data_IF_067667741378
#
_entry.id   IF_067667741378
#
_cell.length_a   1.000
_cell.length_b   1.000
_cell.length_c   1.000
_cell.angle_alpha   90.00
_cell.angle_beta   90.00
_cell.angle_gamma   90.00
#
_symmetry.space_group_name_H-M   'P 1'
#
loop_
_entity.id
_entity.type
_entity.pdbx_description
1 polymer ?
#
# COMPACT_ATOMS: atom_id res chain seq x y z
N UNK A 1 -10.41 18.45 -41.01
CA UNK A 1 -10.35 19.35 -39.72
C UNK A 1 -10.48 18.06 -38.81
N UNK A 2 -9.04 17.50 -38.41
CA UNK A 2 -8.75 16.40 -37.71
C UNK A 2 -8.56 16.80 -36.30
N UNK A 3 -9.14 15.99 -35.54
CA UNK A 3 -8.61 16.42 -33.81
C UNK A 3 -7.51 15.99 -33.97
N UNK A 4 -6.16 16.50 -33.09
CA UNK A 4 -5.04 16.02 -32.92
C UNK A 4 -5.39 14.76 -31.45
N UNK A 5 -5.79 13.73 -31.69
CA UNK A 5 -5.72 12.76 -30.52
C UNK A 5 -4.73 12.38 -29.85
N UNK A 6 -4.44 12.94 -29.48
CA UNK A 6 -2.69 13.05 -28.42
C UNK A 6 -2.83 11.37 -28.09
N UNK A 7 -1.53 10.68 -28.72
CA UNK A 7 -1.38 9.21 -28.81
C UNK A 7 -0.54 8.94 -27.31
N UNK A 8 -0.89 9.92 -26.17
CA UNK A 8 -0.11 8.87 -24.56
C UNK A 8 0.12 7.54 -24.89
N UNK A 9 1.55 7.64 -25.48
CA UNK A 9 2.30 6.10 -25.37
C UNK A 9 2.20 5.72 -24.26
N UNK A 10 1.63 4.01 -24.05
CA UNK A 10 1.80 3.23 -23.03
C UNK A 10 3.56 3.35 -22.90
N UNK A 11 3.65 4.13 -21.62
CA UNK A 11 5.03 4.00 -21.09
C UNK A 11 4.94 4.33 -19.38
N UNK A 12 5.15 3.25 -18.46
CA UNK A 12 5.70 3.02 -17.23
C UNK A 12 4.20 2.36 -16.44
N UNK A 13 4.38 1.48 -16.33
CA UNK A 13 3.24 1.20 -15.25
C UNK A 13 4.45 1.05 -14.14
N UNK A 14 3.80 1.63 -13.01
CA UNK A 14 4.74 2.13 -11.93
C UNK A 14 5.32 1.15 -11.30
N UNK A 15 7.05 1.72 -10.84
CA UNK A 15 7.33 0.47 -9.59
C UNK A 15 6.65 0.25 -8.60
N UNK A 16 6.93 -0.81 -8.07
CA UNK A 16 6.62 -1.49 -7.15
C UNK A 16 6.74 -0.29 -5.88
N UNK A 17 6.01 0.29 -4.98
CA UNK A 17 6.58 1.39 -4.33
C UNK A 17 7.81 0.44 -3.63
N UNK A 18 9.20 1.53 -3.63
CA UNK A 18 10.27 1.29 -3.33
C UNK A 18 10.09 2.07 -1.68
N UNK A 19 9.83 0.65 -0.44
CA UNK A 19 9.55 0.71 0.80
C UNK A 19 10.20 -0.30 1.38
N UNK A 20 9.77 -0.24 2.68
CA UNK A 20 9.64 -1.05 4.17
C UNK A 20 8.73 -1.28 4.53
N UNK A 21 8.80 -2.12 5.42
CA UNK A 21 7.84 -2.47 6.71
C UNK A 21 8.56 -1.44 8.00
N UNK A 22 7.80 -0.56 8.73
CA UNK A 22 8.01 -0.01 9.56
C UNK A 22 7.40 -0.68 10.79
N UNK A 23 7.67 -0.83 11.54
CA UNK A 23 7.12 -1.37 13.04
C UNK A 23 6.69 0.06 13.69
N UNK A 24 5.16 0.37 13.80
CA UNK A 24 4.47 1.44 14.63
C UNK A 24 4.06 0.86 16.13
N UNK A 25 3.80 -0.95 16.05
CA UNK A 25 3.53 -1.24 17.50
C UNK A 25 4.44 -1.91 17.91
N UNK A 26 4.65 -2.29 18.70
CA UNK A 26 6.02 -3.14 19.13
C UNK A 26 5.58 -3.38 20.54
N UNK A 27 5.70 -5.14 20.49
CA UNK A 27 5.21 -5.73 21.91
C UNK A 27 6.79 -5.71 22.50
N UNK A 28 6.45 -5.31 24.16
CA UNK A 28 7.59 -5.52 24.89
C UNK A 28 7.36 -6.49 25.34
N UNK A 29 8.88 -7.49 25.32
CA UNK A 29 8.46 -9.27 25.53
C UNK A 29 8.83 -9.48 27.40
N UNK A 30 8.77 -8.14 27.74
CA UNK A 30 8.98 -8.49 29.29
C UNK A 30 7.88 -8.50 29.94
N UNK A 31 6.85 -7.20 29.49
CA UNK A 31 5.69 -6.74 30.07
C UNK A 31 4.71 -7.38 29.62
N UNK A 32 4.86 -7.86 27.89
CA UNK A 32 3.33 -8.37 27.32
C UNK A 32 2.67 -6.99 26.81
N UNK A 33 3.08 -5.00 26.90
CA UNK A 33 2.45 -4.61 26.90
C UNK A 33 2.75 -4.19 25.58
N UNK A 34 2.22 -3.43 24.76
CA UNK A 34 2.27 -2.94 23.48
C UNK A 34 3.14 -1.54 23.09
N UNK A 35 3.27 -1.09 22.70
CA UNK A 35 3.99 0.40 22.32
C UNK A 35 3.90 0.91 20.87
N UNK A 36 3.37 2.39 21.38
CA UNK A 36 3.15 2.71 19.65
C UNK A 36 4.70 3.66 20.10
N UNK A 37 5.38 3.31 18.77
CA UNK A 37 6.51 4.03 18.19
C UNK A 37 5.89 5.34 17.38
N UNK A 38 5.59 6.93 17.99
CA UNK A 38 5.12 7.75 17.39
C UNK A 38 6.14 8.20 16.61
N UNK A 39 7.59 8.39 16.90
CA UNK A 39 8.61 9.03 15.71
C UNK A 39 8.80 8.24 14.17
N UNK A 40 8.23 6.73 14.49
CA UNK A 40 8.48 5.89 13.24
C UNK A 40 6.91 6.38 12.68
N UNK A 41 5.93 6.47 13.27
CA UNK A 41 4.64 6.85 12.80
C UNK A 41 4.40 7.74 12.30
N UNK A 42 5.03 9.16 13.01
CA UNK A 42 5.42 10.55 12.12
C UNK A 42 6.18 10.44 11.51
N UNK A 43 7.29 9.69 11.18
CA UNK A 43 8.10 9.55 9.99
C UNK A 43 7.46 8.86 8.81
N UNK A 44 6.26 8.55 8.76
CA UNK A 44 5.62 7.92 7.38
C UNK A 44 4.66 8.31 7.08
N UNK A 45 4.04 9.34 8.15
CA UNK A 45 2.40 9.99 7.72
C UNK A 45 2.57 11.72 7.31
N UNK A 46 3.83 12.28 8.35
CA UNK A 46 3.95 13.23 8.19
C UNK A 46 5.49 13.32 6.90
N UNK A 47 5.73 12.07 6.48
CA UNK A 47 6.70 12.42 5.16
C UNK A 47 6.69 14.04 4.16
N UNK A 48 7.27 13.86 3.75
CA UNK A 48 7.40 15.50 2.64
C UNK A 48 6.65 14.20 1.22
N UNK A 49 5.74 15.59 0.87
CA UNK A 49 4.60 15.29 -0.20
C UNK A 49 3.43 14.21 -0.03
N UNK A 50 3.67 14.05 1.31
CA UNK A 50 2.14 13.15 1.56
C UNK A 50 1.15 13.50 3.46
N UNK A 51 2.47 14.81 3.87
CA UNK A 51 1.53 15.50 4.92
C UNK A 51 0.48 15.90 5.43
N UNK A 52 -0.12 16.70 3.63
CA UNK A 52 -1.36 17.68 3.77
C UNK A 52 -2.17 16.55 3.29
N UNK A 53 -1.78 15.27 2.49
CA UNK A 53 -3.11 14.43 1.79
C UNK A 53 -3.72 13.67 2.98
N UNK A 54 -4.95 13.26 2.45
CA UNK A 54 -6.23 12.42 2.83
C UNK A 54 -5.81 11.18 3.15
N UNK A 55 -5.75 10.59 4.01
CA UNK A 55 -5.32 9.12 4.69
C UNK A 55 -5.83 8.10 3.93
N UNK A 56 -6.14 7.10 3.33
CA UNK A 56 -6.75 5.99 3.52
C UNK A 56 -5.93 4.84 3.97
N UNK A 57 -6.48 4.17 5.27
CA UNK A 57 -5.65 3.01 5.70
C UNK A 57 -6.31 1.42 5.19
N UNK A 58 -5.46 0.43 4.53
CA UNK A 58 -6.50 -0.98 4.20
C UNK A 58 -5.91 -1.43 5.53
N UNK A 59 -6.51 -2.20 6.06
CA UNK A 59 -6.00 -3.27 7.14
C UNK A 59 -7.10 -4.62 7.09
N UNK A 60 -5.92 -5.66 7.15
CA UNK A 60 -6.80 -7.05 6.89
C UNK A 60 -5.93 -7.93 8.28
N UNK A 61 -7.34 -7.91 9.67
CA UNK A 61 -6.66 -8.80 10.47
C UNK A 61 -6.80 -10.02 10.31
N UNK A 62 -6.58 -11.43 10.35
CA UNK A 62 -6.42 -12.51 10.66
C UNK A 62 -5.81 -13.80 10.95
N UNK A 63 -6.25 -14.79 10.60
CA UNK A 63 -5.33 -16.14 10.72
C UNK A 63 -3.97 -15.94 9.83
N UNK A 64 -2.99 -16.49 10.13
CA UNK A 64 -1.65 -16.25 9.95
C UNK A 64 -1.96 -17.42 8.18
N UNK A 65 -1.39 -17.26 7.10
CA UNK A 65 -1.33 -17.78 5.80
C UNK A 65 -2.63 -18.20 4.97
N UNK A 66 -3.34 -17.30 5.38
CA UNK A 66 -5.21 -17.23 4.88
C UNK A 66 -4.92 -16.17 3.94
N UNK A 67 -3.64 -16.06 3.14
CA UNK A 67 -4.16 -15.24 1.75
C UNK A 67 -4.23 -13.47 2.24
N UNK A 68 -3.94 -12.73 3.33
CA UNK A 68 -4.16 -11.64 3.61
C UNK A 68 -3.88 -10.18 2.67
N UNK A 69 -2.41 -10.56 2.40
CA UNK A 69 -1.37 -9.67 1.26
C UNK A 69 -2.14 -10.26 0.36
N UNK A 70 -2.66 -11.13 -0.13
CA UNK A 70 -2.73 -11.46 -1.64
C UNK A 70 -4.02 -10.63 -1.78
N UNK A 71 -4.87 -10.32 -1.01
CA UNK A 71 -6.24 -9.77 -0.64
C UNK A 71 -6.23 -8.53 -1.17
N UNK A 72 -5.14 -7.81 -0.21
CA UNK A 72 -4.71 -6.10 -0.06
C UNK A 72 -3.78 -6.22 -1.39
N UNK A 73 -3.46 -6.85 -2.22
CA UNK A 73 -2.63 -6.56 -3.74
C UNK A 73 -3.68 -6.33 -4.13
N UNK A 74 -4.90 -7.11 -4.17
CA UNK A 74 -6.38 -6.67 -5.57
C UNK A 74 -6.82 -5.33 -4.66
N UNK A 75 -7.15 -5.21 -3.73
CA UNK A 75 -7.35 -3.91 -3.25
C UNK A 75 -6.86 -2.76 -3.94
N UNK A 76 -5.12 -3.30 -3.71
CA UNK A 76 -4.29 -1.49 -4.23
C UNK A 76 -4.64 -1.76 -5.38
N UNK A 77 -4.60 -2.89 -6.51
CA UNK A 77 -4.87 -3.07 -8.07
C UNK A 77 -6.01 -2.12 -8.33
N UNK A 78 -7.05 -2.44 -7.82
CA UNK A 78 -8.66 -1.87 -7.68
C UNK A 78 -8.29 -0.41 -7.78
N UNK A 79 -8.12 0.10 -6.68
CA UNK A 79 -7.61 1.73 -6.41
C UNK A 79 -6.94 2.25 -7.21
N UNK A 80 -6.23 1.65 -8.35
CA UNK A 80 -4.99 2.54 -8.79
C UNK A 80 -5.59 2.71 -10.05
N UNK A 81 -6.28 1.44 -10.64
CA UNK A 81 -7.10 1.05 -12.23
C UNK A 81 -8.07 1.13 -12.36
N UNK A 82 -8.82 2.16 -11.15
CA UNK A 82 -10.34 2.12 -10.92
C UNK A 82 -10.95 2.72 -11.93
N UNK A 83 -10.72 3.47 -12.65
CA UNK A 83 -11.01 4.14 -13.64
C UNK A 83 -11.20 3.54 -15.30
N UNK A 84 -10.31 2.27 -15.49
CA UNK A 84 -10.43 1.03 -16.64
C UNK A 84 -11.33 -0.12 -15.96
N UNK A 85 -11.61 0.01 -17.47
CA UNK A 85 -13.32 -1.11 -17.70
C UNK A 85 -12.41 -2.64 -17.12
N UNK A 86 -11.32 -2.68 -17.23
CA UNK A 86 -10.15 -3.92 -17.05
C UNK A 86 -9.27 -3.74 -15.79
N UNK A 87 -9.94 -3.38 -14.97
CA UNK A 87 -9.15 -2.89 -13.03
C UNK A 87 -8.28 -3.88 -13.35
N UNK A 88 -8.76 -5.43 -13.13
CA UNK A 88 -8.49 -6.53 -12.62
C UNK A 88 -7.04 -6.62 -13.38
N UNK A 89 -6.99 -6.54 -15.14
CA UNK A 89 -5.79 -6.65 -15.63
C UNK A 89 -5.65 -8.16 -16.22
N UNK A 90 -4.23 -8.13 -17.01
CA UNK A 90 -3.76 -9.50 -17.37
C UNK A 90 -3.70 -10.07 -15.96
N UNK A 91 -4.47 -11.58 -16.28
CA UNK A 91 -4.49 -12.24 -15.47
C UNK A 91 -2.67 -13.34 -15.42
N UNK A 92 -1.70 -12.99 -16.11
CA UNK A 92 -0.30 -13.39 -16.38
C UNK A 92 0.45 -12.35 -15.80
N UNK A 93 0.02 -11.05 -15.64
CA UNK A 93 0.62 -10.06 -14.81
C UNK A 93 1.07 -10.32 -13.01
N UNK A 94 2.20 -10.35 -12.50
CA UNK A 94 2.84 -10.30 -11.14
C UNK A 94 1.38 -8.84 -10.77
N UNK A 95 0.76 -9.87 -9.65
CA UNK A 95 0.85 -8.49 -7.97
C UNK A 95 1.61 -7.79 -7.99
N UNK A 96 1.66 -6.95 -8.27
CA UNK A 96 2.60 -5.50 -8.24
C UNK A 96 1.71 -5.00 -6.35
N UNK A 97 2.67 -4.75 -5.41
CA UNK A 97 1.90 -4.45 -4.25
C UNK A 97 3.24 -4.62 -3.51
N UNK A 98 2.89 -5.57 -1.91
CA UNK A 98 3.68 -6.06 -0.59
C UNK A 98 4.65 -7.05 -1.35
N UNK A 99 5.81 -6.94 -0.83
CA UNK A 99 6.51 -8.13 -0.65
C UNK A 99 6.15 -9.22 0.33
N UNK A 100 5.52 -10.61 -0.40
CA UNK A 100 5.35 -12.04 0.83
C UNK A 100 6.28 -12.64 0.63
N UNK A 101 6.62 -12.92 1.41
CA UNK A 101 7.65 -14.34 1.24
C UNK A 101 6.54 -15.66 1.85
N UNK A 102 6.88 -16.98 0.77
CA UNK A 102 6.33 -17.79 1.77
C UNK A 102 7.28 -18.04 2.63
N UNK A 103 7.35 -18.51 4.15
CA UNK A 103 7.50 -18.51 5.19
C UNK A 103 7.09 -18.98 6.34
N UNK A 104 7.54 -20.08 6.83
CA UNK A 104 6.45 -21.02 8.40
C UNK A 104 6.61 -20.41 9.54
N UNK A 105 7.87 -18.98 9.44
CA UNK A 105 8.22 -18.00 11.10
C UNK A 105 6.89 -17.42 10.85
N UNK A 106 6.77 -17.15 12.17
CA UNK A 106 5.70 -15.88 12.34
C UNK A 106 6.87 -14.52 12.36
N UNK A 107 6.78 -13.91 11.20
CA UNK A 107 7.41 -12.76 11.24
C UNK A 107 7.47 -11.60 11.69
N UNK A 108 5.97 -11.26 12.18
CA UNK A 108 5.86 -10.02 13.38
C UNK A 108 5.05 -10.27 14.23
N UNK A 109 5.39 -9.00 15.35
CA UNK A 109 4.70 -9.28 16.83
C UNK A 109 4.11 -7.93 16.70
N UNK A 110 2.94 -7.02 17.03
CA UNK A 110 2.80 -5.98 16.65
C UNK A 110 2.09 -5.53 15.31
N UNK A 111 2.19 -4.33 14.84
CA UNK A 111 1.71 -3.48 13.91
C UNK A 111 3.04 -2.69 12.77
N UNK A 112 2.85 -3.31 11.74
CA UNK A 112 3.65 -2.45 11.21
C UNK A 112 3.21 -1.84 9.60
N UNK A 113 3.34 -0.34 8.95
CA UNK A 113 2.89 -0.09 8.43
C UNK A 113 4.13 0.43 7.02
N UNK A 114 3.65 0.79 5.76
CA UNK A 114 4.53 0.51 4.80
C UNK A 114 5.16 1.88 4.28
N UNK A 115 5.89 2.08 4.55
CA UNK A 115 7.23 3.29 4.45
C UNK A 115 7.11 4.21 3.57
N UNK A 116 6.21 3.95 2.80
CA UNK A 116 5.82 4.25 1.51
C UNK A 116 4.62 4.59 0.62
N UNK A 117 3.58 5.48 1.14
CA UNK A 117 2.26 5.21 0.88
C UNK A 117 1.92 5.31 -0.83
N UNK A 118 0.48 4.54 -1.52
CA UNK A 118 0.35 4.45 -2.82
C UNK A 118 -0.23 5.94 -2.97
N UNK A 119 -0.10 6.82 -3.73
CA UNK A 119 -0.85 8.03 -4.26
C UNK A 119 -1.72 7.48 -5.20
N UNK A 120 -2.95 7.84 -4.65
CA UNK A 120 -4.24 7.31 -5.53
C UNK A 120 -4.93 8.50 -5.55
N UNK A 121 -5.23 9.19 -6.63
CA UNK A 121 -5.75 10.17 -7.18
C UNK A 121 -7.60 10.21 -7.35
N UNK A 122 -8.21 10.96 -6.70
CA UNK A 122 -9.79 10.72 -7.10
C UNK A 122 -10.02 11.44 -8.25
N UNK A 123 -11.48 11.23 -8.49
CA UNK A 123 -11.82 11.76 -9.76
C UNK A 123 -12.28 13.67 -9.48
N UNK A 124 -12.46 13.84 -8.09
CA UNK A 124 -11.87 14.96 -7.80
C UNK A 124 -11.02 15.80 -8.04
N UNK A 125 -9.77 14.89 -8.52
CA UNK A 125 -8.82 15.78 -8.30
C UNK A 125 -7.53 15.86 -7.12
N UNK A 126 -7.91 15.35 -6.22
CA UNK A 126 -7.37 15.50 -4.81
C UNK A 126 -6.34 13.86 -4.84
N UNK A 127 -5.39 14.35 -4.09
CA UNK A 127 -4.41 12.64 -3.70
C UNK A 127 -4.89 12.11 -2.40
N UNK A 128 -4.92 10.91 -2.40
CA UNK A 128 -4.95 10.11 -1.10
C UNK A 128 -4.00 9.03 -0.81
N UNK A 129 -2.94 9.41 0.33
CA UNK A 129 -1.83 8.17 0.66
C UNK A 129 -2.43 7.32 0.82
N UNK A 130 -2.30 5.95 0.46
CA UNK A 130 -3.16 4.44 0.97
C UNK A 130 -1.75 3.70 1.63
N UNK A 131 -2.24 3.33 2.96
CA UNK A 131 -1.67 2.87 3.50
C UNK A 131 -1.86 1.35 3.98
N UNK A 132 -0.84 0.11 4.22
CA UNK A 132 -1.69 -1.18 4.73
C UNK A 132 -0.95 -1.76 5.87
N UNK A 133 -1.91 -2.52 6.59
CA UNK A 133 -1.66 -3.08 8.02
C UNK A 133 -2.16 -4.57 7.70
#
# INVERSE_FOLDING_TARGET
>A
MACPCNRMTLDAAAPAPAGHPVPILIQNEETGVFELDEDALKSVLLAPGVEDKHVCVLAVAGAFRKGKSFLLDFLLRYCVNRDGEDWLGDPSSPLRGFKWRQGSKRETTGILVWSKPFLVRRKTGEEVSIYEE
#
